data_IF_488838206281
#
_entry.id   IF_488838206281
#
_cell.length_a   1.000
_cell.length_b   1.000
_cell.length_c   1.000
_cell.angle_alpha   90.00
_cell.angle_beta   90.00
_cell.angle_gamma   90.00
#
_symmetry.space_group_name_H-M   'P 1'
#
loop_
_entity.id
_entity.type
_entity.pdbx_description
1 polymer ?
#
# COMPACT_ATOMS: atom_id res chain seq x y z
N UNK A 1 13.17 -27.50 4.48
CA UNK A 1 13.92 -29.09 4.02
C UNK A 1 14.97 -28.15 2.75
N UNK A 2 16.06 -28.78 2.20
CA UNK A 2 17.08 -28.41 1.58
C UNK A 2 16.23 -27.91 0.38
N UNK A 3 17.03 -27.18 -0.44
CA UNK A 3 16.47 -26.25 -1.56
C UNK A 3 14.69 -25.48 -1.54
N UNK A 4 14.21 -25.56 -0.28
CA UNK A 4 13.12 -25.02 -0.01
C UNK A 4 13.00 -23.71 0.08
N UNK A 5 12.32 -23.02 -0.74
CA UNK A 5 12.32 -20.54 -1.26
C UNK A 5 11.20 -21.16 0.19
N UNK A 6 11.23 -20.29 1.46
CA UNK A 6 10.65 -19.99 2.26
C UNK A 6 9.43 -18.82 1.67
N UNK A 7 7.90 -18.69 1.76
CA UNK A 7 6.80 -17.97 1.00
C UNK A 7 7.41 -17.08 1.73
N UNK A 8 6.86 -15.48 0.74
CA UNK A 8 6.76 -14.51 1.05
C UNK A 8 5.85 -13.72 0.89
N UNK A 9 5.54 -12.58 1.34
CA UNK A 9 4.84 -11.61 1.09
C UNK A 9 5.03 -10.72 0.10
N UNK A 10 6.07 -10.12 -0.42
CA UNK A 10 6.46 -9.67 -1.15
C UNK A 10 5.77 -9.75 -2.48
N UNK A 11 5.23 -8.51 -3.42
CA UNK A 11 4.29 -8.41 -4.33
C UNK A 11 5.54 -7.82 -5.16
N UNK A 12 6.11 -7.26 -5.66
CA UNK A 12 6.53 -5.85 -6.74
C UNK A 12 5.92 -6.43 -7.49
N UNK A 13 5.21 -5.32 -8.13
CA UNK A 13 4.49 -5.26 -9.37
C UNK A 13 4.06 -4.27 -10.19
N UNK A 14 4.37 -4.60 -11.85
CA UNK A 14 3.82 -3.13 -13.26
C UNK A 14 2.77 -3.50 -13.44
N UNK A 15 1.69 -2.61 -13.09
CA UNK A 15 0.54 -2.47 -14.02
C UNK A 15 1.00 -1.63 -15.54
N UNK A 16 0.20 -2.33 -16.48
CA UNK A 16 0.31 -1.91 -17.78
C UNK A 16 -1.09 -1.57 -18.57
N UNK A 17 -1.04 -0.15 -18.91
CA UNK A 17 -2.08 -0.04 -19.74
C UNK A 17 -1.81 -1.26 -21.21
N UNK A 18 -3.35 -1.96 -21.31
CA UNK A 18 -3.52 -2.93 -22.46
C UNK A 18 -3.73 -2.28 -23.75
N UNK A 19 -4.44 -1.09 -23.60
CA UNK A 19 -4.25 -0.07 -25.59
C UNK A 19 -3.01 0.24 -25.56
N UNK A 20 -1.78 0.65 -24.78
CA UNK A 20 -0.96 1.86 -25.13
C UNK A 20 0.29 1.02 -25.00
N UNK A 21 0.09 0.12 -24.11
CA UNK A 21 1.07 -1.01 -23.32
C UNK A 21 2.11 -0.22 -22.38
N UNK A 22 1.97 1.01 -21.93
CA UNK A 22 2.40 1.67 -21.37
C UNK A 22 2.58 1.59 -19.56
N UNK A 23 3.81 1.29 -18.91
CA UNK A 23 3.61 1.27 -17.53
C UNK A 23 2.90 2.35 -16.84
N UNK A 24 1.87 1.97 -15.99
CA UNK A 24 0.93 3.36 -15.17
C UNK A 24 0.97 2.52 -13.98
N UNK A 25 1.98 2.33 -13.25
CA UNK A 25 2.04 2.01 -11.94
C UNK A 25 3.56 0.62 -11.56
N UNK A 26 4.21 1.07 -10.86
CA UNK A 26 5.11 0.26 -10.43
C UNK A 26 5.37 0.64 -8.95
N UNK A 27 5.43 -0.45 -8.75
CA UNK A 27 4.85 -0.74 -7.11
C UNK A 27 5.61 -2.06 -6.29
N UNK A 28 6.31 -1.54 -5.38
CA UNK A 28 6.80 -2.22 -4.18
C UNK A 28 6.95 -1.97 -2.89
N UNK A 29 6.96 -2.65 -2.02
CA UNK A 29 7.34 -2.82 -0.65
C UNK A 29 7.95 -3.34 0.74
N UNK A 30 8.33 -2.92 1.95
CA UNK A 30 8.33 -3.90 3.29
C UNK A 30 7.41 -3.79 4.00
N UNK A 31 7.19 -4.73 5.09
CA UNK A 31 6.96 -4.51 6.23
C UNK A 31 5.92 -5.80 6.19
N UNK A 32 6.72 -7.38 6.01
CA UNK A 32 6.31 -8.39 6.46
C UNK A 32 4.69 -8.69 5.63
N UNK A 33 4.06 -9.04 6.42
CA UNK A 33 2.24 -9.61 5.89
C UNK A 33 1.84 -8.75 5.37
N UNK A 34 1.81 -7.33 5.81
CA UNK A 34 1.25 -5.57 5.49
C UNK A 34 1.84 -5.72 3.53
N UNK A 35 2.69 -6.03 3.45
CA UNK A 35 3.10 -5.88 2.59
C UNK A 35 2.46 -6.06 1.41
N UNK A 36 1.18 -6.97 1.27
CA UNK A 36 0.63 -7.11 -0.11
C UNK A 36 -0.71 -6.33 0.10
N UNK A 37 -1.48 -6.12 1.73
CA UNK A 37 -2.21 -4.81 1.49
C UNK A 37 -1.84 -3.69 1.23
N UNK A 38 -0.61 -3.29 2.09
CA UNK A 38 -0.36 -1.86 1.81
C UNK A 38 -0.23 -1.72 0.66
N UNK A 39 0.72 -2.52 -0.65
CA UNK A 39 0.36 -2.83 -1.99
C UNK A 39 -0.92 -2.27 -2.52
N UNK A 40 -1.96 -3.47 -2.38
CA UNK A 40 -3.09 -3.11 -2.51
C UNK A 40 -3.96 -1.60 -2.60
N UNK A 41 -3.96 -1.79 -1.05
CA UNK A 41 -4.56 -0.27 -1.25
C UNK A 41 -3.73 1.16 -1.96
N UNK A 42 -2.72 1.34 -2.12
CA UNK A 42 -1.80 1.97 -2.61
C UNK A 42 -2.16 2.64 -3.97
N UNK A 43 -2.07 0.96 -4.25
CA UNK A 43 -2.75 0.52 -6.06
C UNK A 43 -4.24 0.95 -6.21
N UNK A 44 -5.05 0.63 -5.74
CA UNK A 44 -6.52 0.45 -5.41
C UNK A 44 -6.64 2.49 -5.68
N UNK A 45 -5.93 3.00 -4.56
CA UNK A 45 -6.21 4.30 -4.54
C UNK A 45 -5.76 5.73 -5.47
N UNK A 46 -4.12 4.92 -5.82
CA UNK A 46 -4.05 5.50 -7.36
C UNK A 46 -4.76 5.40 -8.77
N UNK A 47 -5.22 3.97 -8.81
CA UNK A 47 -5.37 3.42 -10.11
C UNK A 47 -7.19 3.35 -10.47
N UNK A 48 -7.86 3.71 -9.13
CA UNK A 48 -9.29 3.94 -9.04
C UNK A 48 -9.71 4.85 -8.45
N UNK A 49 -9.20 5.37 -7.46
CA UNK A 49 -9.47 7.11 -7.21
C UNK A 49 -8.84 7.54 -7.41
N UNK A 50 -8.19 7.59 -8.49
CA UNK A 50 -7.24 9.00 -9.24
C UNK A 50 -6.54 10.05 -8.49
N UNK A 51 -5.92 9.25 -7.23
CA UNK A 51 -5.29 9.88 -6.45
C UNK A 51 -4.04 9.81 -6.96
N UNK A 52 -3.21 11.15 -6.80
CA UNK A 52 -1.89 11.16 -6.90
C UNK A 52 -0.93 10.18 -6.21
N UNK A 53 0.16 10.14 -6.75
CA UNK A 53 0.99 8.75 -6.09
C UNK A 53 1.43 9.23 -4.56
N UNK A 54 2.02 10.00 -4.47
CA UNK A 54 1.75 10.93 -3.10
C UNK A 54 0.60 10.72 -2.26
N UNK A 55 -0.76 11.27 -2.27
CA UNK A 55 -1.28 11.03 -1.74
C UNK A 55 -2.07 10.02 -1.06
N UNK A 56 -1.88 8.57 -2.20
CA UNK A 56 -1.83 7.26 -2.35
C UNK A 56 -0.98 6.82 -1.12
N UNK A 57 0.33 7.29 -1.36
CA UNK A 57 1.49 6.53 -0.36
C UNK A 57 0.96 7.24 1.16
N UNK A 58 0.75 8.10 1.00
CA UNK A 58 0.76 9.06 2.52
C UNK A 58 -0.62 8.62 2.98
N UNK A 59 -1.70 8.32 2.56
CA UNK A 59 -2.59 8.31 3.02
C UNK A 59 -2.68 6.76 3.90
N UNK A 60 -3.29 6.79 5.05
CA UNK A 60 -3.55 5.95 5.92
C UNK A 60 -3.74 4.51 5.37
N UNK A 61 -3.33 3.54 6.83
CA UNK A 61 -3.32 2.31 5.94
C UNK A 61 -4.26 1.25 6.86
N UNK A 62 -4.68 0.22 6.83
CA UNK A 62 -5.51 -0.50 7.44
C UNK A 62 -4.88 -2.14 7.10
N UNK A 63 -4.97 -3.26 7.49
CA UNK A 63 -4.50 -4.29 7.46
C UNK A 63 -5.19 -5.43 8.35
N UNK A 64 -5.86 -6.95 7.48
CA UNK A 64 -6.77 -7.96 8.44
C UNK A 64 -5.82 -8.98 7.40
N UNK A 65 -5.28 -9.90 8.47
CA UNK A 65 -4.83 -11.28 7.71
C UNK A 65 -5.10 -12.31 7.90
N UNK A 66 -6.69 -12.17 8.47
CA UNK A 66 -7.64 -13.71 8.69
C UNK A 66 -7.10 -14.11 10.45
N UNK A 67 -5.94 -14.04 10.61
CA UNK A 67 -4.92 -14.52 12.07
C UNK A 67 -3.84 -13.84 12.48
N UNK A 68 -3.69 -12.79 13.70
CA UNK A 68 -4.81 -12.82 14.02
C UNK A 68 -5.92 -11.94 13.69
N UNK A 69 -7.25 -12.38 14.98
CA UNK A 69 -8.24 -11.73 14.03
C UNK A 69 -8.37 -10.35 15.03
N UNK A 70 -7.98 -9.42 14.23
CA UNK A 70 -8.13 -8.04 14.12
C UNK A 70 -8.01 -7.56 12.67
N UNK A 71 -8.70 -6.21 12.93
CA UNK A 71 -7.89 -5.18 11.87
C UNK A 71 -6.89 -4.42 12.64
N UNK A 72 -5.73 -4.00 11.96
CA UNK A 72 -4.81 -3.15 12.46
C UNK A 72 -4.66 -2.30 11.72
N UNK A 73 -4.54 -0.97 12.46
CA UNK A 73 -4.44 0.62 11.43
C UNK A 73 -3.18 1.46 11.83
N UNK A 74 -3.23 2.43 11.57
CA UNK A 74 -2.30 3.14 11.52
C UNK A 74 -3.18 4.71 12.28
N UNK A 75 -2.34 5.57 13.05
CA UNK A 75 -2.36 6.07 14.04
C UNK A 75 -3.37 7.62 13.74
N UNK A 76 -3.33 7.99 12.36
CA UNK A 76 -4.23 8.65 11.77
C UNK A 76 -5.40 8.44 10.45
N UNK A 77 -5.65 6.82 10.89
CA UNK A 77 -6.96 6.55 10.13
C UNK A 77 -8.29 7.03 10.67
N UNK A 78 -8.85 7.22 9.68
CA UNK A 78 -10.23 8.08 9.99
C UNK A 78 -11.19 7.23 11.20
N UNK A 79 -11.66 7.65 12.22
CA UNK A 79 -12.20 7.48 13.40
C UNK A 79 -13.85 7.16 12.81
N UNK A 80 -14.17 7.74 12.05
CA UNK A 80 -15.96 7.69 11.64
C UNK A 80 -15.45 6.30 11.11
N UNK A 81 -14.42 5.62 10.09
CA UNK A 81 -14.43 4.03 9.68
C UNK A 81 -14.03 3.00 10.45
N UNK A 82 -13.15 3.68 11.70
CA UNK A 82 -13.12 1.89 13.01
C UNK A 82 -14.17 2.37 13.40
N UNK A 83 -15.00 3.00 13.49
CA UNK A 83 -16.45 3.19 14.67
C UNK A 83 -17.66 2.24 13.93
N UNK A 84 -17.60 1.55 12.38
CA UNK A 84 -18.15 1.48 11.78
C UNK A 84 -17.76 0.23 11.37
N UNK A 85 -16.21 -0.17 11.36
CA UNK A 85 -15.74 -1.35 11.20
C UNK A 85 -16.28 -1.95 12.76
N UNK A 86 -16.21 -1.58 13.96
CA UNK A 86 -16.62 -2.33 14.79
C UNK A 86 -17.91 -2.50 15.27
N UNK A 87 -19.30 -1.54 14.49
CA UNK A 87 -20.11 -1.80 14.60
C UNK A 87 -20.80 -2.67 14.14
N UNK A 88 -20.32 -3.60 12.95
CA UNK A 88 -20.19 -4.73 12.10
C UNK A 88 -19.54 -5.56 12.76
N UNK A 89 -18.83 -5.28 13.85
CA UNK A 89 -18.26 -6.43 14.46
C UNK A 89 -16.54 -6.90 14.77
N UNK A 90 -16.07 -6.00 13.29
CA UNK A 90 -14.93 -6.35 13.38
C UNK A 90 -13.84 -5.56 15.20
N UNK A 91 -12.86 -6.31 15.34
CA UNK A 91 -12.13 -5.96 16.19
C UNK A 91 -10.85 -4.86 15.89
N UNK A 92 -10.74 -3.73 16.27
CA UNK A 92 -9.63 -3.16 15.51
C UNK A 92 -8.09 -2.93 16.93
N UNK A 93 -7.20 -2.60 15.73
CA UNK A 93 -6.00 -2.63 17.09
C UNK A 93 -5.03 -2.04 16.13
N UNK A 94 -4.48 -0.49 16.71
CA UNK A 94 -3.26 0.74 16.42
C UNK A 94 -2.29 -0.25 16.00
N UNK A 95 -1.25 -0.07 15.41
CA UNK A 95 -0.43 -0.47 14.68
C UNK A 95 0.78 0.49 15.91
N UNK A 96 1.54 0.04 16.62
CA UNK A 96 2.38 0.26 17.69
C UNK A 96 3.69 1.05 16.78
N UNK A 97 4.40 -0.23 16.10
CA UNK A 97 5.62 -0.13 14.93
C UNK A 97 5.47 0.38 13.92
N UNK A 98 5.99 0.12 12.96
CA UNK A 98 6.23 0.69 11.45
C UNK A 98 5.26 -0.06 10.79
N UNK A 99 3.82 0.09 10.34
CA UNK A 99 3.35 -0.47 9.60
C UNK A 99 4.08 -1.08 7.66
N UNK A 100 3.25 -1.24 6.91
CA UNK A 100 4.27 -1.45 5.65
C UNK A 100 4.65 -0.19 4.66
N UNK A 101 5.84 -0.19 4.54
CA UNK A 101 6.69 0.99 3.63
C UNK A 101 6.82 0.50 2.04
N UNK A 102 5.70 1.62 0.99
CA UNK A 102 5.71 1.05 0.17
C UNK A 102 6.60 2.61 -1.27
N UNK A 103 7.26 1.90 -2.10
CA UNK A 103 7.52 2.70 -2.85
C UNK A 103 7.05 2.43 -3.86
N UNK A 104 6.58 3.94 -4.63
CA UNK A 104 6.11 3.53 -6.32
C UNK A 104 6.52 5.15 -7.18
N UNK A 105 6.23 4.70 -8.35
CA UNK A 105 6.38 5.14 -9.79
C UNK A 105 5.22 5.36 -10.26
N UNK A 106 3.98 6.17 -10.63
CA UNK A 106 3.12 6.35 -10.86
C UNK A 106 3.04 7.23 -12.49
N UNK A 107 2.01 7.16 -13.77
CA UNK A 107 1.93 7.83 -14.64
C UNK A 107 0.49 8.22 -14.45
N UNK A 108 0.19 9.63 -14.60
CA UNK A 108 -1.01 9.81 -14.46
C UNK A 108 -2.06 9.90 -15.76
N UNK A 109 -3.41 10.06 -16.09
CA UNK A 109 -4.11 10.54 -17.06
C UNK A 109 -3.23 11.24 -18.36
N UNK A 110 -2.89 12.07 -17.74
CA UNK A 110 -1.72 13.27 -18.95
C UNK A 110 -0.39 12.80 -19.10
N UNK A 111 0.02 11.79 -18.21
CA UNK A 111 1.21 11.14 -19.23
C UNK A 111 2.18 11.30 -18.14
N UNK A 112 2.06 12.45 -17.69
CA UNK A 112 3.15 12.58 -16.19
C UNK A 112 3.63 11.66 -15.14
N UNK A 113 4.68 11.76 -15.26
CA UNK A 113 5.47 10.37 -13.98
C UNK A 113 5.44 10.78 -13.06
N UNK A 114 5.44 10.51 -11.93
CA UNK A 114 5.61 11.07 -10.25
C UNK A 114 6.03 9.68 -9.41
N UNK A 115 7.26 9.93 -8.95
CA UNK A 115 7.26 9.19 -7.50
C UNK A 115 7.33 9.34 -6.51
N UNK A 116 7.06 8.95 -5.69
CA UNK A 116 7.08 8.90 -4.01
C UNK A 116 7.60 7.69 -3.28
N UNK A 117 8.42 8.32 -2.48
CA UNK A 117 9.23 7.19 -1.16
C UNK A 117 8.11 7.53 0.04
N UNK A 118 7.86 6.24 0.81
CA UNK A 118 7.39 6.21 1.80
C UNK A 118 8.07 7.03 3.13
N UNK A 119 6.93 8.06 3.51
CA UNK A 119 7.91 9.30 4.64
C UNK A 119 7.74 8.11 5.82
N UNK A 120 7.41 7.33 6.03
CA UNK A 120 7.57 5.80 6.98
C UNK A 120 8.76 5.44 7.45
N UNK A 121 9.96 5.80 6.36
CA UNK A 121 11.43 4.60 6.18
C UNK A 121 11.80 6.16 6.27
N UNK A 122 11.92 7.17 5.71
CA UNK A 122 12.47 8.08 5.44
C UNK A 122 13.28 8.20 3.98
N UNK A 123 13.11 7.70 2.70
CA UNK A 123 13.59 6.97 1.54
C UNK A 123 13.06 8.91 0.77
N UNK A 124 13.60 9.01 -0.02
CA UNK A 124 13.59 9.87 -1.24
C UNK A 124 13.89 9.62 -2.38
N UNK A 125 13.43 10.09 -3.57
CA UNK A 125 13.04 9.86 -4.88
C UNK A 125 13.55 10.92 -5.82
N UNK A 126 13.83 10.81 -7.22
CA UNK A 126 14.92 11.36 -7.61
C UNK A 126 14.79 11.23 -9.23
N UNK A 127 15.20 11.80 -9.94
CA UNK A 127 14.49 11.94 -11.42
C UNK A 127 15.12 13.08 -12.05
N UNK A 128 15.10 13.02 -13.78
CA UNK A 128 15.50 13.87 -14.66
C UNK A 128 14.48 14.13 -15.90
#
# INVERSE_FOLDING_TARGET
>A
APGKRPISSMCPSIFVDRKTGNAILVIGGSGGTMITSGSALVALRHLMFDETIKSAIDAPRLHHQLMPDHISFESNFPQNILKKLELIGHKVKLIEDRGSVIEAIGRDKNGKITANSDFRKGGSIDGY
#
